data_IF_654740364415
#
_entry.id   IF_654740364415
#
_cell.length_a   1.000
_cell.length_b   1.000
_cell.length_c   1.000
_cell.angle_alpha   90.00
_cell.angle_beta   90.00
_cell.angle_gamma   90.00
#
_symmetry.space_group_name_H-M   'P 1'
#
loop_
_entity.id
_entity.type
_entity.pdbx_description
1 polymer ?
#
# COMPACT_ATOMS: atom_id res chain seq x y z
N UNK A 1 -30.53 -1.20 10.47
CA UNK A 1 -29.82 -1.68 9.73
C UNK A 1 -28.93 -0.86 8.40
N UNK A 2 -29.69 0.16 7.41
CA UNK A 2 -28.42 0.59 6.28
C UNK A 2 -27.42 1.62 7.11
N UNK A 3 -27.49 2.15 7.93
CA UNK A 3 -26.56 3.37 8.73
C UNK A 3 -25.37 2.50 9.03
N UNK A 4 -25.92 1.26 9.85
CA UNK A 4 -24.53 0.41 10.28
C UNK A 4 -23.81 0.00 9.41
N UNK A 5 -24.16 -0.57 8.06
CA UNK A 5 -23.06 -0.57 7.20
C UNK A 5 -22.77 0.68 6.39
N UNK A 6 -23.19 1.58 6.80
CA UNK A 6 -22.49 2.99 6.44
C UNK A 6 -21.37 3.32 6.74
N UNK A 7 -21.70 3.49 8.10
CA UNK A 7 -20.88 3.53 9.33
C UNK A 7 -19.36 2.79 9.16
N UNK A 8 -20.05 1.08 8.91
CA UNK A 8 -18.42 0.35 8.99
C UNK A 8 -17.98 0.78 7.64
N UNK A 9 -18.79 0.82 6.25
CA UNK A 9 -17.89 1.64 5.10
C UNK A 9 -16.65 2.82 5.48
N UNK A 10 -17.33 3.88 6.25
CA UNK A 10 -16.67 5.01 5.85
C UNK A 10 -15.54 4.68 7.17
N UNK A 11 -15.80 4.04 8.05
CA UNK A 11 -15.09 3.84 8.81
C UNK A 11 -13.49 2.74 8.47
N UNK A 12 -14.13 2.01 7.41
CA UNK A 12 -13.15 1.11 6.39
C UNK A 12 -12.66 2.35 5.75
N UNK A 13 -13.16 2.48 4.49
CA UNK A 13 -12.29 3.79 3.76
C UNK A 13 -11.51 4.64 4.33
N UNK A 14 -11.87 5.38 5.35
CA UNK A 14 -11.43 6.44 6.22
C UNK A 14 -10.40 5.86 6.84
N UNK A 15 -10.13 4.77 7.74
CA UNK A 15 -8.85 4.29 8.21
C UNK A 15 -8.07 3.76 6.97
N UNK A 16 -8.24 3.36 5.93
CA UNK A 16 -7.61 2.93 4.60
C UNK A 16 -6.92 4.58 3.82
N UNK A 17 -7.98 5.41 4.33
CA UNK A 17 -6.82 6.82 3.71
C UNK A 17 -6.14 7.12 4.95
N UNK A 18 -6.49 7.03 6.23
CA UNK A 18 -5.36 7.41 7.33
C UNK A 18 -4.29 6.79 7.21
N UNK A 19 -3.81 5.58 6.84
CA UNK A 19 -2.93 4.56 6.21
C UNK A 19 -2.03 4.88 5.40
N UNK A 20 -3.03 4.93 4.05
CA UNK A 20 -1.95 5.49 2.81
C UNK A 20 -1.42 7.03 2.91
N UNK A 21 -2.08 7.99 3.69
CA UNK A 21 -1.83 9.28 3.57
C UNK A 21 -0.24 9.26 4.11
N UNK A 22 -0.27 8.43 5.03
CA UNK A 22 1.24 8.16 5.92
C UNK A 22 1.66 6.98 5.19
N UNK A 23 1.34 6.71 3.89
CA UNK A 23 2.17 5.50 3.26
C UNK A 23 3.76 6.10 2.49
N UNK A 24 4.16 5.17 2.26
CA UNK A 24 5.34 5.45 0.65
C UNK A 24 5.96 4.53 -0.27
N UNK A 25 6.43 4.72 -0.92
CA UNK A 25 6.94 3.97 -1.79
C UNK A 25 8.16 2.99 -1.40
N UNK A 26 7.93 2.11 -1.60
CA UNK A 26 9.01 0.85 -0.68
C UNK A 26 9.51 -0.48 -1.67
N UNK A 27 10.82 -0.70 -1.85
CA UNK A 27 11.30 -1.60 -2.72
C UNK A 27 11.28 -3.25 -2.14
N UNK A 28 9.49 -3.65 -3.08
CA UNK A 28 9.67 -4.99 -2.48
C UNK A 28 10.29 -6.05 -3.38
N UNK A 29 11.16 -5.78 -4.15
CA UNK A 29 11.83 -6.60 -4.54
C UNK A 29 13.23 -5.72 -4.87
N UNK A 30 14.91 -6.50 -4.27
CA UNK A 30 15.74 -5.49 -4.54
C UNK A 30 16.58 -6.82 -5.48
N UNK A 31 17.41 -6.24 -6.43
CA UNK A 31 18.35 -6.96 -7.17
C UNK A 31 19.65 -6.74 -6.77
N UNK A 32 20.52 -7.68 -7.62
CA UNK A 32 22.51 -7.09 -7.78
C UNK A 32 22.65 -5.42 -7.64
N UNK A 33 22.05 -4.80 -8.58
CA UNK A 33 21.84 -2.94 -8.79
C UNK A 33 20.79 -2.40 -8.36
N UNK A 34 20.64 -2.97 -7.11
CA UNK A 34 19.71 -2.24 -6.87
C UNK A 34 17.72 -2.39 -6.48
N UNK A 35 16.85 -1.72 -6.32
CA UNK A 35 15.73 -2.20 -6.01
C UNK A 35 15.07 -2.40 -8.31
N UNK A 36 14.16 -3.78 -7.63
CA UNK A 36 13.78 -3.93 -9.24
C UNK A 36 12.18 -3.52 -9.27
N UNK A 37 11.48 -4.14 -8.10
CA UNK A 37 9.92 -3.69 -8.09
C UNK A 37 9.90 -2.45 -6.84
N UNK A 38 9.10 -1.24 -6.58
CA UNK A 38 8.73 -0.71 -6.09
C UNK A 38 7.93 -0.40 -5.49
N UNK A 39 6.99 -0.34 -4.52
CA UNK A 39 5.12 -0.34 -4.88
C UNK A 39 4.87 0.19 -3.55
N UNK A 40 3.39 1.37 -3.48
CA UNK A 40 3.09 1.92 -2.60
C UNK A 40 3.01 1.23 -1.63
N UNK A 41 3.27 1.36 -0.30
CA UNK A 41 2.98 0.75 0.76
C UNK A 41 2.35 1.59 1.80
N UNK A 42 1.15 1.40 1.60
CA UNK A 42 0.11 2.39 3.67
C UNK A 42 1.28 1.86 4.61
N UNK A 43 1.11 2.61 5.41
CA UNK A 43 1.19 3.02 6.92
C UNK A 43 1.74 1.29 7.38
N UNK A 44 2.74 0.80 7.45
CA UNK A 44 2.38 -0.90 8.10
C UNK A 44 2.12 -2.06 7.37
N UNK A 45 1.75 -1.86 6.35
CA UNK A 45 1.80 -3.29 5.11
C UNK A 45 2.85 -4.24 5.07
N UNK A 46 3.86 -3.02 5.07
CA UNK A 46 5.52 -3.68 4.83
C UNK A 46 6.38 -3.43 5.75
N UNK A 47 7.42 -3.91 5.90
CA UNK A 47 9.03 -3.95 6.84
C UNK A 47 9.81 -4.13 6.00
N UNK A 48 10.33 -3.10 5.87
CA UNK A 48 11.69 -2.76 4.47
C UNK A 48 12.78 -3.52 5.43
N UNK A 49 12.75 -3.50 6.86
CA UNK A 49 13.66 -4.05 7.16
C UNK A 49 14.02 -5.66 7.07
N UNK A 50 12.53 -6.37 7.15
CA UNK A 50 12.46 -7.59 7.00
C UNK A 50 11.87 -8.54 5.59
N UNK A 51 11.96 -7.20 4.79
CA UNK A 51 11.01 -7.33 3.51
C UNK A 51 9.96 -8.27 3.30
N UNK A 52 9.33 -8.02 4.63
CA UNK A 52 8.14 -8.84 4.68
C UNK A 52 6.73 -7.79 4.19
N UNK A 53 5.78 -8.33 4.24
CA UNK A 53 4.52 -7.98 4.09
C UNK A 53 3.66 -8.33 5.05
N UNK A 54 2.81 -7.63 5.85
CA UNK A 54 1.73 -7.78 6.67
C UNK A 54 0.41 -8.42 6.39
N UNK A 55 0.57 -9.79 5.84
CA UNK A 55 -0.83 -10.21 5.02
C UNK A 55 -2.08 -10.18 6.03
N UNK A 56 -2.02 -10.15 7.06
CA UNK A 56 -3.27 -9.39 7.89
C UNK A 56 -3.99 -8.29 7.43
N UNK A 57 -2.99 -7.37 7.47
CA UNK A 57 -3.85 -6.04 7.16
C UNK A 57 -3.89 -6.33 5.50
N UNK A 58 -3.07 -6.72 4.51
CA UNK A 58 -3.38 -6.89 3.60
C UNK A 58 -4.15 -7.52 2.78
N UNK A 59 -4.57 -8.41 3.70
CA UNK A 59 -6.13 -9.32 3.41
C UNK A 59 -7.50 -8.41 3.85
N UNK A 60 -7.16 -7.61 4.97
CA UNK A 60 -8.32 -7.01 5.21
C UNK A 60 -8.48 -5.88 4.52
N UNK A 61 -7.61 -5.12 3.72
CA UNK A 61 -7.82 -4.02 2.62
C UNK A 61 -7.10 -4.64 1.52
N UNK A 62 -7.15 -5.51 0.92
CA UNK A 62 -6.80 -6.11 -0.24
C UNK A 62 -7.35 -5.49 -1.26
N UNK A 63 -8.95 -5.05 -1.71
CA UNK A 63 -9.48 -4.50 -2.27
C UNK A 63 -9.40 -3.31 -2.88
N UNK A 64 -9.17 -1.90 -1.73
CA UNK A 64 -8.58 -0.98 -1.78
C UNK A 64 -7.26 -0.77 -1.67
N UNK A 65 -5.66 -1.60 -1.73
CA UNK A 65 -5.01 -1.76 -1.96
C UNK A 65 -4.15 -1.85 -3.38
N UNK A 66 -5.53 -2.82 -3.72
CA UNK A 66 -5.09 -2.79 -5.17
C UNK A 66 -6.00 -1.91 -6.15
N UNK A 67 -6.91 -1.26 -6.04
CA UNK A 67 -7.36 -0.10 -6.59
C UNK A 67 -6.57 1.37 -6.43
N UNK A 68 -5.88 1.12 -4.91
CA UNK A 68 -4.95 2.34 -4.72
C UNK A 68 -3.56 2.39 -5.31
N UNK A 69 -2.96 1.46 -5.64
CA UNK A 69 -1.84 0.70 -6.45
C UNK A 69 -1.55 0.56 -7.91
N UNK A 70 -3.16 0.69 -8.36
CA UNK A 70 -3.29 0.17 -9.94
C UNK A 70 -3.78 1.92 -10.23
N UNK A 71 -4.35 2.38 -9.83
CA UNK A 71 -4.67 3.86 -9.93
C UNK A 71 -4.44 4.88 -9.64
N UNK A 72 -3.65 5.13 -8.29
CA UNK A 72 -3.50 6.23 -7.58
C UNK A 72 -1.90 5.89 -7.22
N UNK A 73 -1.64 5.20 -6.85
CA UNK A 73 -0.12 5.09 -6.48
C UNK A 73 0.48 3.66 -6.83
N UNK A 74 0.90 3.52 -8.70
CA UNK A 74 1.40 2.81 -9.66
C UNK A 74 2.74 3.19 -9.72
N UNK A 75 3.34 2.45 -9.75
CA UNK A 75 4.55 1.67 -10.20
C UNK A 75 5.38 2.79 -11.02
N UNK A 76 4.96 3.21 -12.24
CA UNK A 76 5.24 3.67 -12.73
C UNK A 76 5.35 5.45 -11.88
N UNK A 77 4.94 5.75 -11.32
CA UNK A 77 5.31 6.63 -10.30
C UNK A 77 6.17 7.24 -9.38
N UNK A 78 6.97 5.56 -9.48
CA UNK A 78 7.60 5.49 -8.32
C UNK A 78 9.47 6.22 -8.67
N UNK A 79 9.76 7.18 -7.94
CA UNK A 79 10.85 8.18 -8.49
C UNK A 79 12.21 7.51 -8.48
N UNK A 80 12.26 6.36 -7.60
CA UNK A 80 13.37 5.71 -7.26
C UNK A 80 14.16 4.50 -8.42
N UNK A 81 12.65 3.83 -9.16
CA UNK A 81 12.83 3.11 -10.60
C UNK A 81 13.31 4.26 -11.70
N UNK A 82 13.09 5.10 -11.58
CA UNK A 82 14.00 6.03 -12.81
C UNK A 82 15.22 6.55 -12.33
N UNK A 83 16.13 6.62 -11.00
CA UNK A 83 17.17 6.99 -10.32
C UNK A 83 18.43 6.11 -10.77
N UNK A 84 18.30 5.64 -11.53
CA UNK A 84 19.30 4.38 -12.32
C UNK A 84 19.28 3.82 -13.46
#
# INVERSE_FOLDING_TARGET
>A
MPVLLVAVLLFYLGSYLVLTLQGEYQPTAVGLNGPKVVNWTPRGFFSANDMEWNLPLLTVYAPLFYADNRWWHSEDWAPELHAY
#
